data_IF_966718141885
#
_entry.id   IF_966718141885
#
_cell.length_a   1.000
_cell.length_b   1.000
_cell.length_c   1.000
_cell.angle_alpha   90.00
_cell.angle_beta   90.00
_cell.angle_gamma   90.00
#
_symmetry.space_group_name_H-M   'P 1'
#
loop_
_entity.id
_entity.type
_entity.pdbx_description
1 polymer ?
#
# COMPACT_ATOMS: atom_id res chain seq x y z
N UNK A 1 5.79 12.65 2.05
CA UNK A 1 6.67 12.49 0.71
C UNK A 1 6.11 12.27 -0.51
N UNK A 2 6.62 12.79 -1.23
CA UNK A 2 5.94 13.39 -2.95
C UNK A 2 6.50 11.64 -3.82
N UNK A 3 5.54 10.76 -4.02
CA UNK A 3 6.04 9.41 -4.56
C UNK A 3 6.19 9.86 -6.09
N UNK A 4 5.06 10.92 -6.58
CA UNK A 4 5.45 11.53 -7.86
C UNK A 4 6.96 11.76 -8.30
N UNK A 5 8.08 12.26 -7.21
CA UNK A 5 9.57 12.77 -7.38
C UNK A 5 10.34 11.53 -7.72
N UNK A 6 9.42 10.15 -7.07
CA UNK A 6 9.92 9.21 -7.73
C UNK A 6 10.08 8.53 -9.12
N UNK A 7 8.49 8.51 -9.24
CA UNK A 7 8.14 8.11 -9.80
C UNK A 7 8.66 8.67 -11.46
N UNK A 8 8.94 9.99 -11.27
CA UNK A 8 9.73 10.58 -12.63
C UNK A 8 10.75 10.52 -12.85
N UNK A 9 11.72 10.30 -11.62
CA UNK A 9 12.88 10.01 -11.83
C UNK A 9 13.26 8.38 -12.23
N UNK A 10 12.25 7.39 -11.90
CA UNK A 10 12.26 5.92 -12.53
C UNK A 10 12.09 6.08 -14.16
N UNK A 11 10.66 6.64 -14.23
CA UNK A 11 10.91 6.90 -15.65
C UNK A 11 11.94 7.58 -16.63
N UNK A 12 13.00 8.31 -15.96
CA UNK A 12 14.25 8.86 -17.12
C UNK A 12 15.37 7.85 -16.60
N UNK A 13 15.36 7.09 -15.80
CA UNK A 13 16.21 6.15 -15.58
C UNK A 13 16.17 5.08 -16.85
N UNK A 14 14.71 4.42 -16.98
CA UNK A 14 14.87 3.55 -18.17
C UNK A 14 14.60 4.34 -19.61
N UNK A 15 14.41 5.91 -19.44
CA UNK A 15 14.00 6.16 -21.01
C UNK A 15 15.35 7.42 -21.20
N UNK A 16 16.18 7.55 -22.29
CA UNK A 16 17.22 8.31 -22.12
C UNK A 16 16.59 9.16 -23.13
N UNK A 17 15.59 8.98 -24.11
CA UNK A 17 15.04 9.76 -25.10
C UNK A 17 13.58 10.47 -24.93
N UNK A 18 13.15 10.41 -23.49
CA UNK A 18 11.86 10.58 -23.25
C UNK A 18 11.34 12.08 -23.56
N UNK A 19 10.42 11.93 -24.40
CA UNK A 19 9.95 13.62 -23.74
C UNK A 19 8.71 14.45 -22.78
N UNK A 20 8.38 15.07 -22.54
CA UNK A 20 7.69 15.78 -21.46
C UNK A 20 6.51 14.69 -21.30
N UNK A 21 5.64 15.01 -22.80
CA UNK A 21 4.51 14.51 -22.96
C UNK A 21 4.15 12.94 -22.87
N UNK A 22 5.46 12.32 -23.04
CA UNK A 22 5.56 10.61 -22.57
C UNK A 22 5.74 10.57 -21.22
N UNK A 23 6.40 10.92 -20.28
CA UNK A 23 6.73 11.40 -19.07
C UNK A 23 5.15 11.70 -18.74
N UNK A 24 4.49 12.55 -19.12
CA UNK A 24 2.98 12.68 -18.53
C UNK A 24 2.44 11.62 -18.58
N UNK A 25 2.12 11.34 -19.72
CA UNK A 25 1.30 9.70 -20.65
C UNK A 25 1.52 8.19 -19.27
N UNK A 26 3.21 8.22 -18.76
CA UNK A 26 3.90 7.40 -18.37
C UNK A 26 3.69 7.55 -16.70
N UNK A 27 3.48 8.40 -16.21
CA UNK A 27 3.24 8.74 -14.53
C UNK A 27 1.85 9.07 -14.35
N UNK A 28 0.89 9.40 -15.43
CA UNK A 28 -0.49 9.51 -15.09
C UNK A 28 -0.55 10.71 -14.98
N UNK A 29 0.70 12.02 -14.93
CA UNK A 29 0.02 13.38 -14.42
C UNK A 29 0.10 14.13 -15.46
N UNK A 30 -0.45 15.64 -14.68
CA UNK A 30 -0.69 16.64 -15.78
C UNK A 30 1.20 16.85 -16.29
N UNK A 31 1.10 17.53 -17.80
CA UNK A 31 1.99 18.58 -18.42
C UNK A 31 2.89 19.26 -17.73
N UNK A 32 1.78 20.18 -17.20
CA UNK A 32 2.14 21.17 -16.05
C UNK A 32 2.77 20.56 -14.87
N UNK A 33 2.68 19.51 -14.27
CA UNK A 33 3.27 19.22 -13.46
C UNK A 33 4.43 18.29 -13.69
N UNK A 34 4.68 17.71 -14.69
CA UNK A 34 5.99 17.41 -15.21
C UNK A 34 6.54 18.29 -15.56
N UNK A 35 6.41 19.12 -16.41
CA UNK A 35 7.20 20.22 -16.48
C UNK A 35 7.71 21.08 -15.26
N UNK A 36 7.06 21.26 -14.05
CA UNK A 36 7.88 21.74 -12.77
C UNK A 36 8.77 21.39 -11.91
N UNK A 37 8.46 19.32 -11.94
CA UNK A 37 9.40 18.76 -10.97
C UNK A 37 10.61 18.88 -12.48
N UNK A 38 10.32 18.45 -13.45
CA UNK A 38 11.83 18.49 -14.41
C UNK A 38 12.71 19.93 -14.67
N UNK A 39 12.05 20.69 -14.18
CA UNK A 39 12.69 21.88 -14.05
C UNK A 39 13.41 22.40 -12.24
N UNK A 40 12.67 21.46 -11.58
CA UNK A 40 12.79 21.23 -10.22
C UNK A 40 14.10 20.47 -10.21
N UNK A 41 14.07 19.44 -10.90
CA UNK A 41 15.45 18.64 -11.00
C UNK A 41 16.73 19.13 -11.82
N UNK A 42 16.10 19.92 -12.34
CA UNK A 42 17.34 20.50 -13.41
C UNK A 42 18.01 21.72 -12.46
N UNK A 43 17.11 22.41 -11.91
CA UNK A 43 17.67 23.30 -10.73
C UNK A 43 18.55 22.67 -9.64
N UNK A 44 18.17 21.54 -9.24
CA UNK A 44 19.18 20.90 -8.31
C UNK A 44 20.16 19.87 -8.95
N UNK A 45 20.40 20.09 -10.18
CA UNK A 45 21.25 18.95 -11.19
C UNK A 45 21.17 17.46 -10.94
N UNK A 46 19.58 16.95 -10.69
CA UNK A 46 19.58 15.45 -10.76
C UNK A 46 18.84 15.13 -12.08
N UNK A 47 18.69 16.12 -12.82
CA UNK A 47 18.70 16.04 -14.50
C UNK A 47 19.36 16.99 -15.18
N UNK A 48 20.21 16.23 -16.35
CA UNK A 48 20.41 17.17 -17.08
C UNK A 48 19.81 17.51 -18.62
N UNK A 49 19.63 18.72 -18.75
CA UNK A 49 18.38 19.10 -19.90
C UNK A 49 19.38 19.24 -21.75
N UNK A 50 19.26 18.96 -22.27
CA UNK A 50 19.48 18.79 -23.58
C UNK A 50 18.75 19.06 -24.92
N UNK A 51 19.16 20.26 -25.78
CA UNK A 51 18.50 20.79 -26.89
C UNK A 51 19.00 19.80 -27.95
N UNK A 52 17.74 19.13 -28.53
CA UNK A 52 18.21 18.32 -29.58
C UNK A 52 17.81 19.42 -30.63
N UNK A 53 17.09 19.82 -30.91
CA UNK A 53 16.92 21.03 -31.96
C UNK A 53 15.84 21.88 -31.32
N UNK A 54 15.14 22.81 -32.17
CA UNK A 54 14.41 24.13 -31.44
C UNK A 54 13.04 23.20 -31.12
N UNK A 55 12.41 22.60 -31.07
CA UNK A 55 11.17 21.88 -30.70
C UNK A 55 11.61 20.61 -29.94
N UNK A 56 12.87 19.87 -29.34
CA UNK A 56 12.97 18.77 -28.89
C UNK A 56 14.07 18.73 -27.62
N UNK A 57 13.40 18.69 -26.58
CA UNK A 57 14.55 18.32 -25.42
C UNK A 57 14.27 17.07 -25.08
N UNK A 58 15.50 16.95 -24.52
CA UNK A 58 16.32 15.66 -23.72
C UNK A 58 16.33 15.64 -22.21
N UNK A 59 15.80 14.77 -21.37
CA UNK A 59 16.47 14.77 -19.90
C UNK A 59 17.02 13.59 -19.69
N UNK A 60 18.01 14.28 -19.43
CA UNK A 60 19.39 13.11 -18.59
C UNK A 60 19.24 12.98 -17.21
N UNK A 61 19.36 11.93 -16.79
CA UNK A 61 19.18 11.46 -15.26
C UNK A 61 20.66 11.31 -14.56
N UNK A 62 21.25 12.35 -14.43
CA UNK A 62 22.44 12.64 -13.34
C UNK A 62 22.79 11.66 -12.56
N UNK A 63 24.58 11.11 -12.23
CA UNK A 63 24.76 10.54 -11.00
C UNK A 63 24.61 11.34 -9.79
N UNK A 64 24.45 12.22 -10.00
CA UNK A 64 23.53 12.70 -8.77
C UNK A 64 22.21 13.09 -8.45
N UNK A 65 21.51 12.51 -9.51
CA UNK A 65 19.93 12.60 -9.85
C UNK A 65 19.72 11.02 -9.54
N UNK A 66 20.83 10.18 -10.04
CA UNK A 66 20.45 8.36 -9.51
C UNK A 66 20.77 8.38 -8.28
N UNK A 67 21.65 8.97 -7.10
CA UNK A 67 22.02 8.48 -5.69
C UNK A 67 20.80 9.00 -4.96
N UNK A 68 20.45 9.91 -5.72
CA UNK A 68 19.06 10.60 -5.02
C UNK A 68 18.09 10.05 -4.81
N UNK A 69 17.79 9.26 -6.50
CA UNK A 69 16.31 8.30 -6.46
C UNK A 69 16.72 7.28 -5.95
N UNK A 70 18.07 6.68 -5.55
CA UNK A 70 18.27 5.41 -5.12
C UNK A 70 18.07 5.74 -3.57
N UNK A 71 18.54 6.64 -2.90
CA UNK A 71 18.79 7.06 -1.75
C UNK A 71 17.28 7.51 -1.13
N UNK A 72 16.42 7.53 -1.95
CA UNK A 72 14.44 7.86 -1.85
C UNK A 72 14.03 6.69 -1.88
N UNK A 73 14.29 5.53 -2.98
CA UNK A 73 13.53 4.42 -3.07
C UNK A 73 13.94 3.31 -1.85
N UNK A 74 15.85 3.33 -1.65
CA UNK A 74 15.69 2.55 -0.11
C UNK A 74 14.95 3.07 1.24
N UNK A 75 14.79 4.64 1.19
CA UNK A 75 14.28 5.19 2.27
C UNK A 75 13.03 4.61 2.38
N UNK A 76 12.32 4.67 0.96
CA UNK A 76 10.56 3.67 0.98
C UNK A 76 10.47 2.66 1.31
N UNK A 77 11.24 1.89 0.86
CA UNK A 77 11.26 0.44 1.30
C UNK A 77 11.31 -0.08 2.69
N UNK A 78 12.69 0.81 3.34
CA UNK A 78 12.79 0.42 4.50
C UNK A 78 11.94 1.15 5.26
N UNK A 79 10.67 1.97 4.74
CA UNK A 79 9.40 2.47 5.80
C UNK A 79 8.28 1.27 5.33
N UNK A 80 8.31 0.88 4.20
CA UNK A 80 7.22 0.20 4.08
C UNK A 80 7.13 -1.20 4.51
N UNK A 81 8.66 -1.67 5.13
CA UNK A 81 9.10 -2.87 5.32
C UNK A 81 9.18 -3.37 6.56
N UNK A 82 9.06 -1.60 7.41
CA UNK A 82 8.51 -1.17 9.02
C UNK A 82 7.27 -1.56 9.18
N UNK A 83 6.93 -1.01 8.53
CA UNK A 83 5.14 -0.80 8.58
C UNK A 83 4.58 -2.31 8.06
N UNK A 84 5.03 -3.15 7.74
CA UNK A 84 4.65 -4.74 7.02
C UNK A 84 4.24 -5.51 8.47
N UNK A 85 5.79 -5.63 8.93
CA UNK A 85 6.50 -6.17 10.26
C UNK A 85 5.98 -5.54 11.72
N UNK A 86 5.29 -4.35 11.45
CA UNK A 86 4.31 -3.70 12.55
C UNK A 86 2.93 -4.08 12.65
N UNK A 87 2.40 -4.48 11.39
CA UNK A 87 1.36 -5.32 10.92
C UNK A 87 1.00 -6.98 11.55
N UNK A 88 2.02 -7.23 10.98
CA UNK A 88 2.17 -8.86 11.28
C UNK A 88 2.25 -8.77 12.71
N UNK A 89 3.62 -8.03 13.71
CA UNK A 89 3.55 -8.40 14.85
C UNK A 89 2.00 -7.78 15.69
N UNK A 90 1.42 -6.87 15.13
CA UNK A 90 0.00 -7.14 15.64
C UNK A 90 -0.72 -7.89 15.60
N UNK A 91 -0.92 -8.54 14.40
CA UNK A 91 -1.75 -9.61 14.30
C UNK A 91 -1.16 -10.67 14.82
N UNK A 92 -0.41 -11.18 15.07
CA UNK A 92 0.78 -12.22 16.18
C UNK A 92 -0.18 -11.68 17.48
N UNK A 93 0.44 -10.61 17.92
CA UNK A 93 0.12 -10.64 19.34
C UNK A 93 -1.65 -10.20 19.59
N UNK A 94 -2.73 -10.34 18.64
CA UNK A 94 -3.76 -10.25 18.75
C UNK A 94 -4.48 -11.60 18.45
N UNK A 95 -3.96 -12.93 17.77
CA UNK A 95 -3.77 -14.21 17.91
C UNK A 95 -3.68 -14.67 18.79
N UNK A 96 -3.11 -14.51 20.05
CA UNK A 96 -2.14 -15.36 21.07
C UNK A 96 -2.46 -14.67 22.53
N UNK A 97 -3.45 -13.67 22.14
CA UNK A 97 -4.16 -12.95 23.96
C UNK A 97 -4.97 -14.38 23.76
N UNK A 98 -4.97 -14.68 25.49
CA UNK A 98 -5.59 -15.58 26.19
C UNK A 98 -7.40 -14.97 25.39
N UNK A 99 -7.80 -13.97 25.72
CA UNK A 99 -9.20 -13.50 25.49
C UNK A 99 -9.54 -13.94 24.17
N UNK A 100 -9.06 -14.46 22.98
CA UNK A 100 -9.32 -14.82 21.71
C UNK A 100 -9.05 -16.90 21.74
N UNK A 101 -8.61 -17.52 23.39
CA UNK A 101 -8.53 -18.75 23.23
C UNK A 101 -9.83 -19.43 22.63
N UNK A 102 -10.15 -20.73 21.28
CA UNK A 102 -11.12 -21.07 21.13
C UNK A 102 -12.51 -20.18 20.29
N UNK A 103 -11.55 -18.75 19.96
CA UNK A 103 -12.53 -17.87 19.33
C UNK A 103 -12.09 -18.71 17.72
N UNK A 104 -13.06 -18.65 16.86
CA UNK A 104 -12.72 -18.92 15.14
C UNK A 104 -12.36 -17.39 14.96
N UNK A 105 -11.70 -17.28 13.67
CA UNK A 105 -11.24 -16.29 13.37
C UNK A 105 -11.84 -15.98 11.79
N UNK A 106 -12.49 -15.18 11.12
CA UNK A 106 -12.93 -14.92 9.47
C UNK A 106 -11.84 -13.36 9.28
N UNK A 107 -11.83 -13.59 8.06
CA UNK A 107 -11.21 -12.28 7.03
C UNK A 107 -11.97 -11.73 5.96
N UNK A 108 -12.59 -10.29 6.24
CA UNK A 108 -13.45 -9.61 5.20
C UNK A 108 -12.68 -8.44 4.81
N UNK A 109 -12.62 -8.97 3.38
CA UNK A 109 -11.82 -7.70 2.32
C UNK A 109 -11.56 -8.67 1.10
N UNK A 110 -11.04 -7.72 0.17
CA UNK A 110 -10.67 -7.85 -1.25
C UNK A 110 -9.37 -8.61 -1.04
N UNK A 111 -9.36 -9.57 -1.79
CA UNK A 111 -8.09 -10.61 -2.11
C UNK A 111 -6.73 -10.16 -2.22
N UNK A 112 -6.23 -8.56 -1.74
CA UNK A 112 -5.28 -7.71 -1.93
C UNK A 112 -4.02 -8.48 -1.00
N UNK A 113 -3.08 -7.30 -1.52
CA UNK A 113 -1.33 -7.78 -0.39
C UNK A 113 -1.52 -8.02 0.91
N UNK A 114 -2.69 -7.56 1.70
CA UNK A 114 -2.87 -7.25 2.73
C UNK A 114 -3.92 -8.23 3.58
N UNK A 115 -4.62 -9.13 2.39
CA UNK A 115 -5.11 -9.97 2.60
C UNK A 115 -4.44 -11.20 2.92
N UNK A 116 -3.53 -11.24 1.90
CA UNK A 116 -2.33 -12.70 1.56
C UNK A 116 -1.21 -12.29 3.01
N UNK A 117 -1.19 -11.07 3.51
CA UNK A 117 -0.06 -11.12 4.48
C UNK A 117 -0.88 -11.10 5.98
N UNK A 118 -2.22 -10.93 5.92
CA UNK A 118 -2.88 -11.77 7.22
C UNK A 118 -3.43 -13.19 7.09
N UNK A 119 -3.61 -13.74 5.91
CA UNK A 119 -3.63 -15.25 5.32
C UNK A 119 -2.08 -15.69 5.87
N UNK A 120 -0.93 -15.42 5.71
CA UNK A 120 0.22 -16.14 5.76
C UNK A 120 0.63 -16.26 6.95
N UNK A 121 0.29 -15.03 7.83
CA UNK A 121 0.74 -14.79 9.22
C UNK A 121 -0.40 -15.84 10.45
N UNK A 122 -1.85 -15.85 9.81
CA UNK A 122 -2.27 -16.71 10.80
C UNK A 122 -1.86 -18.29 10.45
N UNK A 123 -1.51 -18.48 9.37
CA UNK A 123 -0.93 -20.08 8.89
C UNK A 123 0.32 -20.21 9.46
N UNK A 124 1.00 -19.46 9.79
CA UNK A 124 2.30 -19.67 9.98
C UNK A 124 1.71 -19.79 12.01
N UNK A 125 1.34 -19.38 11.74
CA UNK A 125 1.00 -19.29 13.88
C UNK A 125 -0.56 -20.77 13.53
N UNK A 126 -0.99 -21.58 13.11
CA UNK A 126 -1.78 -22.90 12.74
C UNK A 126 -2.93 -21.90 13.48
N UNK A 127 -3.55 -21.10 13.32
CA UNK A 127 -4.70 -20.27 13.72
C UNK A 127 -5.51 -20.42 12.67
N UNK A 128 -6.81 -21.50 12.99
CA UNK A 128 -8.04 -21.72 11.78
C UNK A 128 -8.87 -20.20 11.42
N UNK A 129 -9.26 -20.03 10.60
CA UNK A 129 -9.39 -18.82 9.72
C UNK A 129 -10.32 -19.12 8.52
N UNK A 130 -11.51 -18.59 8.02
CA UNK A 130 -12.18 -18.55 6.95
C UNK A 130 -12.29 -16.96 6.73
N UNK A 131 -12.06 -17.00 5.04
CA UNK A 131 -12.68 -15.78 4.33
C UNK A 131 -13.95 -16.05 4.31
N UNK A 132 -14.52 -14.34 4.44
CA UNK A 132 -15.76 -14.33 3.96
C UNK A 132 -16.19 -13.06 2.98
N UNK A 133 -16.65 -12.90 1.98
CA UNK A 133 -16.91 -11.81 0.68
C UNK A 133 -18.36 -11.34 1.60
N UNK A 134 -18.96 -11.05 2.43
CA UNK A 134 -20.26 -10.64 2.63
C UNK A 134 -20.64 -11.11 4.44
N UNK A 135 -20.40 -10.10 4.96
CA UNK A 135 -20.96 -10.34 6.73
C UNK A 135 -22.65 -10.37 6.36
N UNK A 136 -23.41 -9.99 5.81
CA UNK A 136 -24.97 -9.84 5.96
C UNK A 136 -24.93 -11.84 5.56
N UNK A 137 -24.23 -12.64 4.46
CA UNK A 137 -24.44 -13.76 4.17
C UNK A 137 -24.01 -14.48 5.12
N UNK A 138 -23.34 -13.85 5.98
CA UNK A 138 -22.38 -15.23 6.76
C UNK A 138 -23.27 -15.66 8.04
N UNK A 139 -23.59 -16.51 8.28
CA UNK A 139 -24.57 -17.21 9.61
C UNK A 139 -23.33 -17.22 10.54
N UNK A 140 -23.13 -16.66 11.89
CA UNK A 140 -22.57 -16.60 12.47
C UNK A 140 -23.22 -17.55 14.05
N UNK A 141 -22.66 -18.22 14.19
CA UNK A 141 -23.73 -19.38 15.03
C UNK A 141 -23.51 -18.60 16.33
N UNK A 142 -24.97 -18.88 17.22
CA UNK A 142 -24.93 -18.09 18.29
C UNK A 142 -24.31 -18.98 19.63
N UNK A 143 -23.90 -19.68 19.51
CA UNK A 143 -23.28 -20.84 20.75
C UNK A 143 -21.64 -20.31 20.69
N UNK A 144 -20.89 -19.82 19.45
CA UNK A 144 -19.45 -19.75 19.34
C UNK A 144 -19.48 -17.91 19.53
N UNK A 145 -17.91 -17.72 19.93
CA UNK A 145 -17.76 -16.32 19.63
C UNK A 145 -16.60 -16.15 18.27
N UNK A 146 -17.08 -15.12 17.81
CA UNK A 146 -16.23 -14.75 16.42
C UNK A 146 -15.10 -13.65 16.36
N UNK A 147 -14.20 -13.78 15.67
CA UNK A 147 -13.22 -12.54 15.34
C UNK A 147 -13.32 -12.19 13.82
N UNK A 148 -13.73 -11.15 13.11
CA UNK A 148 -13.90 -10.46 11.96
C UNK A 148 -12.48 -9.61 11.72
N UNK A 149 -11.20 -9.79 11.00
CA UNK A 149 -9.92 -9.08 10.74
C UNK A 149 -10.88 -8.59 9.24
N UNK A 150 -10.59 -7.11 9.47
CA UNK A 150 -10.72 -6.49 8.08
C UNK A 150 -9.91 -5.26 7.97
N UNK A 151 -9.32 -4.64 7.05
CA UNK A 151 -8.85 -3.59 6.53
C UNK A 151 -9.26 -2.14 5.93
N UNK A 152 -9.99 -2.70 4.98
CA UNK A 152 -10.41 -1.36 4.22
C UNK A 152 -11.59 -0.54 4.69
N UNK A 153 -11.21 0.59 4.98
CA UNK A 153 -11.71 1.79 5.19
C UNK A 153 -12.94 1.65 4.89
N UNK A 154 -13.59 1.49 3.55
CA UNK A 154 -14.96 1.85 2.87
C UNK A 154 -15.85 0.43 3.44
N UNK A 155 -15.87 -0.54 4.00
CA UNK A 155 -16.37 -1.47 5.14
C UNK A 155 -16.70 -1.22 6.15
N UNK A 156 -16.15 0.20 6.29
CA UNK A 156 -16.65 0.57 7.73
C UNK A 156 -18.20 0.65 8.21
N UNK A 157 -18.84 1.52 7.19
CA UNK A 157 -20.46 1.56 7.41
C UNK A 157 -21.21 -0.14 7.36
N UNK A 158 -20.39 -0.77 6.19
CA UNK A 158 -21.18 -2.33 6.52
C UNK A 158 -21.04 -2.81 8.28
N UNK A 159 -19.87 -2.66 8.09
CA UNK A 159 -19.39 -3.23 9.60
C UNK A 159 -20.00 -2.57 11.00
N UNK A 160 -20.39 -1.59 10.86
CA UNK A 160 -21.02 -0.82 11.78
C UNK A 160 -22.73 -1.26 12.06
N UNK A 161 -23.50 -1.40 10.90
CA UNK A 161 -24.62 -2.30 10.79
C UNK A 161 -24.61 -3.51 11.47
N UNK A 162 -23.82 -4.47 10.86
CA UNK A 162 -23.24 -5.60 11.56
C UNK A 162 -22.94 -6.01 12.91
N UNK A 163 -22.29 -5.13 13.39
CA UNK A 163 -22.38 -4.85 14.97
C UNK A 163 -23.47 -4.53 15.66
N UNK A 164 -24.59 -4.45 15.54
CA UNK A 164 -26.24 -4.50 16.01
C UNK A 164 -26.56 -5.21 16.30
N UNK A 165 -26.78 -6.60 15.32
CA UNK A 165 -26.81 -7.92 15.30
C UNK A 165 -26.23 -9.07 15.77
N UNK A 166 -25.06 -9.32 15.30
CA UNK A 166 -23.62 -10.14 15.74
C UNK A 166 -23.37 -9.56 17.16
N UNK A 167 -23.79 -10.08 18.52
CA UNK A 167 -23.45 -9.74 19.83
C UNK A 167 -21.89 -10.50 19.51
N UNK A 168 -22.46 -11.64 19.50
CA UNK A 168 -20.82 -12.51 19.78
C UNK A 168 -19.85 -12.67 18.90
N UNK A 169 -20.00 -11.44 17.75
CA UNK A 169 -18.94 -10.99 16.43
C UNK A 169 -17.87 -9.92 17.32
N UNK A 170 -16.36 -9.82 17.07
CA UNK A 170 -15.65 -8.91 17.30
C UNK A 170 -15.36 -8.44 16.14
N UNK A 171 -15.26 -7.40 15.85
CA UNK A 171 -14.91 -6.77 14.15
C UNK A 171 -13.62 -5.87 14.77
N UNK A 172 -12.42 -6.23 13.80
CA UNK A 172 -10.82 -5.63 14.27
C UNK A 172 -10.29 -5.37 13.26
N UNK A 173 -10.77 -3.96 12.73
CA UNK A 173 -9.58 -3.13 11.98
C UNK A 173 -7.75 -3.63 12.24
N UNK A 174 -7.29 -4.35 11.46
CA UNK A 174 -5.93 -4.79 11.42
C UNK A 174 -4.88 -3.54 11.75
N UNK A 175 -5.35 -2.04 10.57
CA UNK A 175 -4.64 -1.44 10.69
C UNK A 175 -4.45 -0.66 11.76
N UNK A 176 -5.42 -0.78 12.50
CA UNK A 176 -5.99 0.07 14.39
C UNK A 176 -5.32 -0.98 14.97
N UNK A 177 -4.79 -2.02 14.98
CA UNK A 177 -4.98 -2.97 16.13
C UNK A 177 -4.16 -2.17 17.32
#
# INVERSE_FOLDING_TARGET
MNSSEIDILEILEDNEDISQREIAKLSGFSLGKVNFLLKKFANKGFVKVERLNSKNLRYILTPKGFSHLTKKTLSYMKRSYKAVNLLISKIKKLSLKKKYEGKEFFIYGDKDEIYNLIVHTLDELEVNFMSIHSIDKTNFADDKDFIVLYWNPDYIEEIKKAKKYNKNVEFRNVMTL
#
